data_IF_986043048174
#
_entry.id   IF_986043048174
#
_cell.length_a   1.000
_cell.length_b   1.000
_cell.length_c   1.000
_cell.angle_alpha   90.00
_cell.angle_beta   90.00
_cell.angle_gamma   90.00
#
_symmetry.space_group_name_H-M   'P 1'
#
loop_
_entity.id
_entity.type
_entity.pdbx_description
1 polymer ?
#
# COMPACT_ATOMS: atom_id res chain seq x y z
N UNK A 1 44.57 8.58 30.13
CA UNK A 1 44.81 7.44 29.36
C UNK A 1 44.22 5.83 29.76
N UNK A 2 42.97 5.55 29.54
CA UNK A 2 42.67 3.72 28.68
C UNK A 2 41.76 4.21 27.88
N UNK A 3 41.69 4.59 26.37
CA UNK A 3 41.97 3.01 25.92
C UNK A 3 40.25 2.66 25.39
N UNK A 4 39.93 2.77 24.82
CA UNK A 4 38.99 2.36 23.90
C UNK A 4 38.20 1.42 24.28
N UNK A 5 36.72 1.29 24.30
CA UNK A 5 35.74 0.41 24.10
C UNK A 5 34.19 0.60 23.79
N UNK A 6 34.65 1.72 23.21
CA UNK A 6 32.56 2.64 22.82
C UNK A 6 32.75 2.41 21.17
N UNK A 7 33.35 1.57 20.78
CA UNK A 7 33.36 1.42 19.19
C UNK A 7 32.28 0.57 18.56
N UNK A 8 31.56 -0.16 19.05
CA UNK A 8 30.71 -1.10 18.81
C UNK A 8 29.51 -0.61 18.95
N UNK A 9 29.04 0.59 19.29
CA UNK A 9 27.47 0.54 19.15
C UNK A 9 26.66 1.10 18.27
N UNK A 10 27.96 1.66 16.88
CA UNK A 10 27.95 2.57 15.97
C UNK A 10 27.48 1.68 14.97
N UNK A 11 27.44 1.03 14.53
CA UNK A 11 27.32 -0.35 12.70
C UNK A 11 25.83 -0.26 12.95
N UNK A 12 24.96 -0.25 14.10
CA UNK A 12 23.65 -0.91 13.76
C UNK A 12 22.48 0.00 13.50
N UNK A 13 22.60 1.23 13.23
CA UNK A 13 21.90 2.07 13.50
C UNK A 13 21.66 2.68 11.60
N UNK A 14 22.43 1.94 10.75
CA UNK A 14 22.46 2.45 9.43
C UNK A 14 20.75 1.56 8.60
N UNK A 15 20.16 1.37 9.07
CA UNK A 15 19.28 0.43 8.66
C UNK A 15 17.60 1.07 8.19
N UNK A 16 17.56 2.14 8.64
CA UNK A 16 16.40 2.65 8.76
C UNK A 16 16.44 4.05 7.53
N UNK A 17 16.90 3.96 6.50
CA UNK A 17 16.53 4.83 5.26
C UNK A 17 15.43 4.23 4.58
N UNK A 18 14.72 3.90 5.51
CA UNK A 18 12.90 3.98 4.54
C UNK A 18 13.30 5.07 3.39
N UNK A 19 13.42 4.47 1.90
CA UNK A 19 13.98 5.61 0.92
C UNK A 19 12.39 5.72 0.32
N UNK A 20 12.08 7.30 0.58
CA UNK A 20 11.11 7.69 -0.09
C UNK A 20 11.50 7.23 -1.96
N UNK A 21 10.76 6.18 -2.47
CA UNK A 21 10.67 5.82 -3.54
C UNK A 21 9.84 6.71 -4.46
N UNK A 22 10.39 7.56 -5.49
CA UNK A 22 9.89 8.32 -6.11
C UNK A 22 9.67 7.66 -7.52
N UNK A 23 8.24 6.85 -8.00
CA UNK A 23 7.86 6.12 -8.81
C UNK A 23 8.70 6.64 -10.09
N UNK A 24 8.74 7.60 -10.04
CA UNK A 24 9.44 8.05 -11.94
C UNK A 24 10.69 7.78 -12.03
N UNK A 25 11.26 7.13 -13.38
CA UNK A 25 10.60 6.52 -14.78
C UNK A 25 10.58 5.11 -14.42
N UNK A 26 9.89 4.62 -13.66
CA UNK A 26 10.06 2.57 -14.11
C UNK A 26 8.88 2.66 -15.62
N UNK A 27 9.25 2.39 -16.80
CA UNK A 27 9.16 2.37 -18.44
C UNK A 27 8.42 1.06 -18.17
N UNK A 28 7.36 0.89 -19.05
CA UNK A 28 7.25 -0.39 -19.68
C UNK A 28 8.53 -1.37 -20.45
N UNK A 29 8.65 -2.50 -20.27
CA UNK A 29 9.91 -3.12 -20.84
C UNK A 29 11.30 -3.19 -19.64
N UNK A 30 10.96 -2.16 -18.43
CA UNK A 30 12.17 -2.84 -17.86
C UNK A 30 12.10 -4.05 -17.08
N UNK A 31 13.18 -4.28 -16.95
CA UNK A 31 13.39 -5.64 -16.58
C UNK A 31 13.36 -5.39 -14.61
N UNK A 32 12.86 -6.90 -14.02
CA UNK A 32 12.33 -6.98 -12.86
C UNK A 32 13.64 -6.63 -11.69
N UNK A 33 14.87 -7.04 -12.24
CA UNK A 33 15.99 -6.75 -11.20
C UNK A 33 16.28 -5.22 -11.04
N UNK A 34 16.15 -4.27 -12.35
CA UNK A 34 16.23 -2.97 -12.37
C UNK A 34 15.26 -2.69 -11.62
N UNK A 35 13.66 -2.97 -11.64
CA UNK A 35 12.61 -2.03 -10.67
C UNK A 35 12.87 -2.49 -9.05
N UNK A 36 13.97 -3.53 -8.44
CA UNK A 36 14.16 -3.51 -7.60
C UNK A 36 15.22 -2.97 -7.16
N UNK A 37 16.20 -2.96 -7.85
CA UNK A 37 17.31 -2.26 -7.86
C UNK A 37 16.42 -0.26 -7.17
N UNK A 38 15.90 -0.10 -7.86
CA UNK A 38 15.63 1.16 -7.76
C UNK A 38 14.42 1.13 -6.62
N UNK A 39 13.49 0.58 -6.28
CA UNK A 39 12.27 0.46 -5.79
C UNK A 39 12.51 -0.28 -4.40
N UNK A 40 13.72 -1.42 -3.98
CA UNK A 40 13.37 -2.24 -3.38
C UNK A 40 12.91 -3.02 -3.77
N UNK A 41 12.07 -4.28 -2.62
CA UNK A 41 11.55 -5.55 -2.58
C UNK A 41 10.01 -5.17 -2.30
N UNK A 42 9.06 -5.39 -3.39
CA UNK A 42 8.23 -4.96 -2.83
C UNK A 42 7.41 -5.64 -2.15
N UNK A 43 6.57 -5.29 -1.35
CA UNK A 43 5.88 -5.85 -0.05
C UNK A 43 4.92 -7.11 -0.31
N UNK A 44 4.34 -6.81 -1.34
CA UNK A 44 3.46 -8.60 -2.20
C UNK A 44 3.90 -8.35 -3.43
N UNK A 45 4.19 -9.70 -3.48
CA UNK A 45 3.86 -10.17 -4.84
C UNK A 45 3.04 -11.49 -4.98
N UNK A 46 2.04 -11.03 -5.96
CA UNK A 46 1.27 -11.99 -6.28
C UNK A 46 1.45 -12.52 -7.55
N UNK A 47 1.53 -13.53 -7.75
CA UNK A 47 1.98 -14.78 -9.08
C UNK A 47 0.63 -15.28 -9.75
N UNK A 48 0.40 -15.05 -10.89
CA UNK A 48 -0.66 -15.40 -11.91
C UNK A 48 -0.12 -16.89 -12.77
N UNK A 49 -1.74 -17.51 -13.27
CA UNK A 49 -1.18 -18.91 -13.86
C UNK A 49 -0.43 -18.89 -15.42
N UNK A 50 -0.77 -17.44 -15.59
CA UNK A 50 -0.14 -17.03 -16.87
C UNK A 50 1.61 -16.84 -17.32
N UNK A 51 2.19 -17.01 -15.65
CA UNK A 51 2.99 -16.80 -15.77
C UNK A 51 3.74 -15.26 -15.15
N UNK A 52 2.37 -14.04 -15.39
CA UNK A 52 2.84 -13.02 -15.01
C UNK A 52 2.66 -12.93 -13.31
N UNK A 53 3.46 -11.66 -12.83
CA UNK A 53 3.32 -11.29 -11.44
C UNK A 53 2.26 -9.46 -11.24
N UNK A 54 1.88 -9.51 -10.51
CA UNK A 54 1.94 -8.02 -9.60
C UNK A 54 2.40 -7.98 -8.27
N UNK A 55 3.30 -6.81 -8.42
CA UNK A 55 4.25 -6.42 -7.36
C UNK A 55 3.00 -5.04 -6.89
N UNK A 56 3.19 -5.17 -5.75
CA UNK A 56 2.56 -3.94 -4.39
C UNK A 56 3.92 -3.46 -4.22
N UNK A 57 3.19 -1.96 -4.23
CA UNK A 57 4.65 -1.24 -3.64
C UNK A 57 4.13 0.16 -2.74
N UNK A 58 3.45 0.03 -1.50
CA UNK A 58 3.01 0.93 -0.57
C UNK A 58 3.98 1.80 -0.29
N UNK A 59 3.57 3.35 -0.63
CA UNK A 59 4.57 4.39 0.04
C UNK A 59 4.63 4.28 1.83
N UNK A 60 4.11 3.55 2.19
CA UNK A 60 4.77 3.37 3.35
C UNK A 60 3.42 3.33 4.93
N UNK A 61 3.64 2.95 6.21
CA UNK A 61 2.01 3.28 6.59
C UNK A 61 1.25 4.48 6.79
N UNK A 62 2.07 5.25 6.74
CA UNK A 62 1.09 6.84 6.22
C UNK A 62 1.45 7.38 5.38
N UNK A 63 1.94 6.16 4.01
CA UNK A 63 2.03 6.81 2.40
C UNK A 63 0.42 6.82 2.34
N UNK A 64 0.27 7.61 0.78
CA UNK A 64 -0.70 8.14 0.14
C UNK A 64 -0.93 7.48 -0.97
N UNK A 65 0.12 6.82 -1.30
CA UNK A 65 0.16 6.08 -2.88
C UNK A 65 0.33 4.32 -2.39
N UNK A 66 0.03 3.63 -3.71
CA UNK A 66 0.23 2.06 -3.62
C UNK A 66 0.38 2.68 -5.30
N UNK A 67 1.68 1.51 -5.32
CA UNK A 67 1.91 1.39 -6.88
C UNK A 67 1.74 -0.29 -7.25
N UNK A 68 0.77 -0.55 -8.39
CA UNK A 68 1.12 -2.17 -8.54
C UNK A 68 1.83 -1.65 -9.59
N UNK A 69 3.05 -2.68 -10.13
CA UNK A 69 3.91 -2.85 -11.31
C UNK A 69 3.43 -4.42 -11.84
N UNK A 70 2.99 -4.39 -12.58
CA UNK A 70 2.46 -5.95 -13.10
C UNK A 70 4.04 -6.41 -14.66
N UNK A 71 3.84 -7.38 -13.91
CA UNK A 71 5.70 -8.18 -14.83
C UNK A 71 4.67 -9.06 -15.83
N UNK A 72 5.51 -9.15 -17.17
CA UNK A 72 5.23 -10.18 -17.98
C UNK A 72 5.81 -11.42 -17.65
N UNK A 73 5.34 -12.73 -18.45
CA UNK A 73 5.83 -13.67 -17.96
C UNK A 73 7.61 -13.76 -18.01
N UNK A 74 8.30 -13.05 -19.03
CA UNK A 74 9.26 -12.60 -19.32
C UNK A 74 10.15 -11.84 -18.07
N UNK A 75 9.62 -11.62 -17.03
CA UNK A 75 9.96 -10.64 -16.27
C UNK A 75 10.12 -9.23 -16.30
N UNK A 76 9.56 -8.47 -17.07
CA UNK A 76 9.94 -7.11 -17.83
C UNK A 76 8.42 -6.75 -17.13
N UNK A 77 8.47 -5.55 -16.94
CA UNK A 77 7.17 -5.02 -16.76
C UNK A 77 6.49 -3.96 -17.86
N UNK A 78 5.69 -4.36 -17.45
CA UNK A 78 3.90 -4.37 -18.79
C UNK A 78 3.50 -3.19 -18.40
N UNK A 79 2.98 -3.09 -16.99
CA UNK A 79 2.20 -1.69 -16.85
C UNK A 79 2.44 -1.36 -14.75
N UNK A 80 1.84 -0.13 -15.09
CA UNK A 80 2.25 0.58 -13.54
C UNK A 80 1.38 1.60 -13.52
N UNK A 81 0.44 0.92 -12.44
CA UNK A 81 -0.66 1.82 -11.57
C UNK A 81 -0.33 2.35 -10.11
N UNK A 82 -0.78 3.69 -9.98
CA UNK A 82 -1.01 4.26 -8.64
C UNK A 82 -2.51 4.08 -8.44
N UNK A 83 -3.05 3.42 -7.81
CA UNK A 83 -4.11 2.41 -7.60
C UNK A 83 -5.22 2.99 -6.17
N UNK A 84 -4.14 3.90 -5.31
CA UNK A 84 -5.14 4.87 -4.54
C UNK A 84 -5.65 6.24 -5.29
N UNK A 85 -6.52 6.12 -6.16
CA UNK A 85 -6.81 6.88 -7.24
C UNK A 85 -8.75 7.64 -7.22
N UNK A 86 -9.38 7.91 -7.68
CA UNK A 86 -11.01 7.71 -8.12
C UNK A 86 -11.26 6.27 -8.93
N UNK A 87 -10.44 6.43 -10.15
CA UNK A 87 -10.57 4.91 -11.32
C UNK A 87 -10.65 4.09 -10.44
N UNK A 88 -9.79 3.80 -9.56
CA UNK A 88 -9.56 2.62 -8.56
C UNK A 88 -10.90 2.67 -7.71
N UNK A 89 -11.18 3.39 -6.61
CA UNK A 89 -12.16 3.52 -6.01
C UNK A 89 -13.51 2.96 -5.83
N UNK A 90 -13.54 3.66 -7.56
CA UNK A 90 -14.94 3.07 -7.87
C UNK A 90 -15.13 2.04 -8.81
N UNK A 91 -13.92 1.34 -8.59
CA UNK A 91 -14.00 0.06 -9.29
C UNK A 91 -14.27 -1.07 -7.54
N UNK A 92 -14.27 -0.40 -6.41
CA UNK A 92 -14.28 -1.43 -5.74
C UNK A 92 -16.10 -1.21 -5.20
N UNK A 93 -16.54 -2.06 -5.46
CA UNK A 93 -18.13 -2.40 -5.12
C UNK A 93 -18.56 -3.40 -4.41
N UNK A 94 -19.94 -3.09 -3.70
CA UNK A 94 -20.70 -3.73 -2.63
C UNK A 94 -20.86 -5.40 -3.10
N UNK A 95 -20.34 -6.93 -2.64
CA UNK A 95 -20.34 -7.81 -2.24
C UNK A 95 -18.87 -8.47 -3.35
N UNK A 96 -18.12 -7.21 -3.90
CA UNK A 96 -16.35 -8.26 -3.58
C UNK A 96 -16.18 -7.98 -2.31
N UNK A 97 -15.14 -9.65 -2.74
CA UNK A 97 -14.32 -10.27 -1.88
C UNK A 97 -13.16 -9.34 -0.98
N UNK A 98 -13.01 -9.80 0.25
CA UNK A 98 -11.13 -8.91 1.10
C UNK A 98 -10.66 -9.35 -0.65
N UNK A 99 -10.46 -10.23 -0.67
CA UNK A 99 -9.21 -10.62 -1.71
C UNK A 99 -9.24 -9.69 -3.03
N UNK A 100 -10.20 -9.54 -3.58
CA UNK A 100 -10.70 -8.40 -4.84
C UNK A 100 -10.51 -7.37 -4.62
N UNK A 101 -10.73 -6.75 -3.56
CA UNK A 101 -10.38 -5.45 -2.78
C UNK A 101 -8.69 -5.26 -2.78
N UNK A 102 -8.12 -6.45 -1.96
CA UNK A 102 -6.79 -6.21 -2.23
C UNK A 102 -6.15 -6.08 -3.47
N UNK A 103 -6.46 -7.06 -4.46
CA UNK A 103 -6.29 -6.85 -6.10
C UNK A 103 -6.30 -5.89 -6.35
N UNK A 104 -7.35 -4.56 -6.03
CA UNK A 104 -7.21 -3.13 -6.98
C UNK A 104 -6.71 -2.48 -6.10
N UNK A 105 -6.96 -2.23 -5.15
CA UNK A 105 -5.95 -0.96 -4.05
C UNK A 105 -4.69 -0.94 -2.93
N UNK A 106 -4.53 -2.64 -3.08
CA UNK A 106 -3.15 -3.10 -2.10
C UNK A 106 -3.57 -2.97 -0.78
N UNK A 107 -2.64 -3.10 0.19
CA UNK A 107 -2.53 -3.47 1.39
C UNK A 107 -3.43 -2.06 1.91
N UNK A 108 -4.35 -1.90 2.95
CA UNK A 108 -4.63 -0.95 3.45
C UNK A 108 -3.83 -0.59 4.78
N UNK A 109 -3.68 1.11 4.60
CA UNK A 109 -2.77 1.02 6.03
C UNK A 109 -3.27 1.02 7.36
N UNK A 110 -4.17 0.70 7.70
CA UNK A 110 -5.05 0.11 8.87
C UNK A 110 -6.28 -0.73 8.69
N UNK A 111 -6.45 -1.39 9.46
CA UNK A 111 -7.37 -2.29 9.73
C UNK A 111 -7.98 -2.38 11.13
N UNK A 112 -9.82 -2.01 11.47
CA UNK A 112 -10.18 -1.96 12.77
C UNK A 112 -11.68 -2.82 12.29
N UNK A 113 -11.89 -3.52 13.59
CA UNK A 113 -12.91 -4.56 13.80
C UNK A 113 -13.79 -4.05 14.85
N UNK A 114 -15.25 -3.92 14.38
CA UNK A 114 -16.28 -3.46 15.45
C UNK A 114 -17.38 -4.62 15.34
N UNK A 115 -16.85 -5.42 16.63
CA UNK A 115 -17.67 -6.86 16.48
C UNK A 115 -19.14 -6.74 17.26
N UNK A 116 -19.29 -5.61 17.16
CA UNK A 116 -21.09 -5.39 17.60
C UNK A 116 -21.96 -4.81 16.32
N UNK A 117 -21.22 -4.54 15.65
CA UNK A 117 -21.77 -4.77 13.87
C UNK A 117 -21.58 -5.40 12.90
N UNK A 118 -20.45 -6.46 13.56
CA UNK A 118 -20.02 -7.75 12.71
C UNK A 118 -19.11 -6.73 11.72
N UNK A 119 -18.82 -6.33 11.74
CA UNK A 119 -18.17 -5.12 10.69
C UNK A 119 -16.67 -4.89 10.95
N UNK A 120 -15.73 -5.37 9.55
CA UNK A 120 -14.51 -4.78 9.53
C UNK A 120 -13.86 -3.39 8.41
N UNK A 121 -13.33 -2.53 8.52
CA UNK A 121 -12.87 -1.56 8.15
C UNK A 121 -11.51 -1.73 7.66
N UNK A 122 -11.24 -1.51 6.48
CA UNK A 122 -10.18 -1.46 5.92
C UNK A 122 -10.13 -0.14 5.32
N UNK A 123 -8.73 0.65 5.56
CA UNK A 123 -9.01 2.28 5.61
C UNK A 123 -7.27 2.62 4.44
N UNK A 124 -7.53 2.71 3.78
CA UNK A 124 -5.88 3.61 2.82
C UNK A 124 -5.90 5.34 2.91
N UNK A 125 -4.61 5.72 3.54
CA UNK A 125 -4.54 7.68 3.21
C UNK A 125 -4.19 7.54 1.70
N UNK A 126 -4.92 8.88 1.12
CA UNK A 126 -4.73 9.19 0.06
C UNK A 126 -4.80 10.66 -0.32
N UNK A 127 -3.98 11.30 -1.29
CA UNK A 127 -4.57 12.94 -1.55
C UNK A 127 -5.55 12.69 -2.22
N UNK A 128 -6.28 13.87 -2.15
CA UNK A 128 -7.18 14.87 -2.90
C UNK A 128 -6.81 16.37 -2.81
N UNK A 129 -7.35 17.16 -2.86
CA UNK A 129 -7.66 18.18 -2.74
C UNK A 129 -7.31 18.79 -1.23
N UNK A 130 -7.43 17.54 -0.42
CA UNK A 130 -7.55 17.44 1.39
C UNK A 130 -6.70 16.09 1.25
N UNK A 131 -5.94 15.86 2.65
CA UNK A 131 -5.54 14.81 3.09
C UNK A 131 -6.78 13.77 3.33
N UNK A 132 -7.02 12.48 2.44
CA UNK A 132 -8.13 11.60 2.72
C UNK A 132 -8.12 10.31 3.31
N UNK A 133 -8.77 9.96 4.07
CA UNK A 133 -9.19 8.22 3.87
C UNK A 133 -10.28 7.85 3.16
N UNK A 134 -9.89 6.86 2.07
CA UNK A 134 -10.79 5.84 1.51
C UNK A 134 -10.66 4.54 2.91
N UNK A 135 -12.26 4.22 2.87
CA UNK A 135 -12.46 2.97 3.99
C UNK A 135 -13.31 2.29 2.96
N UNK A 136 -13.02 0.68 3.21
CA UNK A 136 -14.03 -0.39 2.80
C UNK A 136 -14.37 -1.23 3.92
N UNK A 137 -15.60 -1.00 3.61
CA UNK A 137 -16.51 -1.22 4.93
C UNK A 137 -17.19 -2.83 4.43
N UNK A 138 -16.45 -3.78 5.18
CA UNK A 138 -16.55 -5.19 4.93
C UNK A 138 -18.20 -5.46 5.95
N UNK A 139 -18.58 -6.34 6.07
CA UNK A 139 -19.65 -7.31 6.43
C UNK A 139 -18.74 -8.40 6.87
N UNK A 140 -18.52 -8.77 8.25
CA UNK A 140 -17.25 -9.82 8.84
C UNK A 140 -16.94 -10.85 8.47
N UNK A 141 -18.57 -11.49 8.70
CA UNK A 141 -18.97 -12.84 8.59
C UNK A 141 -18.76 -13.30 6.96
N UNK A 142 -19.67 -12.84 6.41
CA UNK A 142 -19.84 -12.79 4.84
C UNK A 142 -18.65 -12.87 4.04
N UNK A 143 -17.90 -11.46 5.01
CA UNK A 143 -15.97 -11.06 4.03
C UNK A 143 -15.93 -10.41 2.81
N UNK A 144 -17.24 -9.48 2.17
CA UNK A 144 -17.84 -8.83 1.62
C UNK A 144 -18.24 -7.77 1.60
N UNK A 145 -17.51 -6.58 0.96
CA UNK A 145 -17.40 -5.25 0.66
C UNK A 145 -19.48 -4.78 1.07
N UNK A 146 -19.50 -4.32 2.33
CA UNK A 146 -20.97 -3.83 2.46
C UNK A 146 -21.18 -2.25 1.88
N UNK A 147 -20.17 -1.02 2.13
CA UNK A 147 -20.06 -0.17 1.49
C UNK A 147 -18.70 0.52 1.57
N UNK A 148 -18.51 1.67 1.16
CA UNK A 148 -17.27 2.65 0.76
C UNK A 148 -17.69 3.94 1.48
N UNK A 149 -16.67 4.45 2.31
CA UNK A 149 -16.89 5.97 2.73
C UNK A 149 -15.23 6.53 2.50
N UNK A 150 -15.76 8.08 2.20
CA UNK A 150 -14.42 9.11 2.22
C UNK A 150 -14.68 9.90 3.28
N UNK A 151 -13.68 10.01 4.22
CA UNK A 151 -13.63 10.66 4.79
C UNK A 151 -12.25 11.58 4.83
N UNK A 152 -12.41 12.85 5.03
CA UNK A 152 -11.26 13.96 5.43
C UNK A 152 -10.28 13.59 6.86
N UNK A 153 -8.96 13.16 6.31
CA UNK A 153 -8.19 12.95 7.85
C UNK A 153 -7.92 14.39 8.31
N UNK A 154 -8.79 14.66 9.20
CA UNK A 154 -8.96 15.60 10.29
C UNK A 154 -7.71 15.23 11.32
N UNK A 155 -7.04 15.67 11.68
CA UNK A 155 -5.92 15.63 12.99
C UNK A 155 -6.51 16.08 14.25
N UNK A 156 -7.04 14.76 14.95
CA UNK A 156 -7.85 14.96 16.10
C UNK A 156 -6.84 15.94 16.87
N UNK A 157 -6.21 16.88 16.54
CA UNK A 157 -5.51 17.56 17.40
C UNK A 157 -6.05 19.44 17.87
N UNK A 158 -7.68 19.05 17.36
CA UNK A 158 -8.06 20.55 17.45
C UNK A 158 -9.42 19.96 18.59
N UNK A 159 -9.36 19.19 19.51
CA UNK A 159 -10.34 18.88 20.54
C UNK A 159 -10.10 19.25 21.91
N UNK A 160 -9.02 20.52 21.63
CA UNK A 160 -8.48 21.50 23.00
C UNK A 160 -8.89 22.50 23.16
N UNK A 161 -9.54 23.11 22.28
CA UNK A 161 -10.10 24.70 22.07
C UNK A 161 -10.95 24.86 22.61
#
# INVERSE_FOLDING_TARGET
>A
MPKATLSLFLLALAALLAGCANFAPVSSGTPAQQVQAKLGTPETVRKNPDGSEVWEYPSGPLGRQTYMVTLGSDRAVREIHQVLSDDYFARVRVGMSRDEVRRLLGKPGETMVFGARDEEVWSWRYQDQNPMFFNVLFDRTAGTVRTTQRLEEILFLDQNM
#
